data_IF_738846234041
#
_entry.id   IF_738846234041
#
_cell.length_a   1.000
_cell.length_b   1.000
_cell.length_c   1.000
_cell.angle_alpha   90.00
_cell.angle_beta   90.00
_cell.angle_gamma   90.00
#
_symmetry.space_group_name_H-M   'P 1'
#
loop_
_entity.id
_entity.type
_entity.pdbx_description
1 polymer ?
#
# COMPACT_ATOMS: atom_id res chain seq x y z
N UNK A 1 17.06 -5.01 27.56
CA UNK A 1 15.59 -4.38 27.49
C UNK A 1 15.15 -3.53 26.61
N UNK A 2 15.21 -3.93 25.21
CA UNK A 2 15.57 -2.78 23.85
C UNK A 2 14.15 -2.90 23.30
N UNK A 3 13.29 -1.78 23.47
CA UNK A 3 12.08 -2.00 23.03
C UNK A 3 12.01 -2.02 21.42
N UNK A 4 11.57 -3.21 21.09
CA UNK A 4 11.09 -3.14 19.68
C UNK A 4 9.68 -2.16 19.18
N UNK A 5 9.37 -1.10 19.07
CA UNK A 5 8.26 -0.62 18.72
C UNK A 5 8.13 -0.58 16.88
N UNK A 6 7.51 -1.67 16.69
CA UNK A 6 6.40 -1.76 15.52
C UNK A 6 5.69 -2.87 15.64
N UNK A 7 4.44 -3.15 16.85
CA UNK A 7 3.00 -3.68 16.78
C UNK A 7 2.51 -3.90 15.56
N UNK A 8 2.54 -2.96 14.70
CA UNK A 8 1.06 -2.95 13.50
C UNK A 8 1.38 -2.82 12.09
N UNK A 9 1.42 -3.64 11.42
CA UNK A 9 0.69 -3.62 10.13
C UNK A 9 1.61 -4.91 9.26
N UNK A 10 1.59 -6.47 9.22
CA UNK A 10 1.34 -7.28 8.30
C UNK A 10 0.93 -8.48 8.30
N UNK A 11 0.39 -9.12 9.92
CA UNK A 11 -0.12 -10.10 10.24
C UNK A 11 -1.43 -9.87 10.69
N UNK A 12 -2.35 -8.75 10.30
CA UNK A 12 -3.47 -8.63 10.93
C UNK A 12 -3.99 -7.52 10.34
N UNK A 13 -5.22 -7.47 9.80
CA UNK A 13 -5.86 -6.16 9.38
C UNK A 13 -7.82 -6.83 9.47
N UNK A 14 -8.55 -5.82 10.03
CA UNK A 14 -9.52 -5.67 10.57
C UNK A 14 -10.87 -6.22 9.91
N UNK A 15 -10.26 -6.45 8.26
CA UNK A 15 -11.13 -7.13 7.19
C UNK A 15 -10.75 -8.31 6.54
N UNK A 16 -9.93 -9.28 7.68
CA UNK A 16 -9.73 -10.54 7.52
C UNK A 16 -10.74 -11.60 7.31
N UNK A 17 -10.73 -12.23 6.05
CA UNK A 17 -12.34 -13.22 5.95
C UNK A 17 -13.67 -12.33 5.37
N UNK A 18 -13.46 -10.66 5.10
CA UNK A 18 -14.23 -10.42 4.26
C UNK A 18 -14.04 -10.99 2.47
N UNK A 19 -15.11 -11.29 1.56
CA UNK A 19 -14.88 -11.22 0.62
C UNK A 19 -15.13 -10.17 -0.46
N UNK A 20 -14.11 -9.32 -0.73
CA UNK A 20 -14.46 -8.23 -1.53
C UNK A 20 -14.73 -7.99 -3.08
N UNK A 21 -16.39 -7.75 -3.07
CA UNK A 21 -16.70 -7.88 -4.48
C UNK A 21 -15.71 -7.15 -5.99
N UNK A 22 -14.12 -6.36 -5.53
CA UNK A 22 -13.89 -5.74 -6.95
C UNK A 22 -12.34 -5.44 -6.39
N UNK A 23 -11.21 -5.38 -6.85
CA UNK A 23 -10.39 -4.88 -6.73
C UNK A 23 -9.73 -3.99 -7.94
N UNK A 24 -9.29 -3.03 -7.50
CA UNK A 24 -8.45 -2.08 -9.03
C UNK A 24 -7.22 -3.15 -9.69
N UNK A 25 -7.75 -2.55 -11.06
CA UNK A 25 -7.12 -3.65 -12.00
C UNK A 25 -5.40 -2.69 -12.09
N UNK A 26 -5.74 -1.37 -11.95
CA UNK A 26 -4.14 -0.49 -11.85
C UNK A 26 -4.32 1.01 -11.12
N UNK A 27 -3.33 0.78 -10.31
CA UNK A 27 -2.98 1.93 -9.62
C UNK A 27 -1.92 2.99 -10.23
N UNK A 28 -2.38 4.13 -10.56
CA UNK A 28 -1.46 5.15 -10.94
C UNK A 28 -1.35 6.48 -10.56
N UNK A 29 0.00 6.71 -10.00
CA UNK A 29 0.66 7.59 -9.43
C UNK A 29 2.39 8.40 -9.79
N UNK A 30 1.89 9.79 -9.86
CA UNK A 30 2.59 10.78 -10.26
C UNK A 30 2.76 10.49 -11.67
N UNK A 31 2.19 10.15 -13.09
CA UNK A 31 1.54 9.68 -13.67
C UNK A 31 2.55 8.43 -14.35
N UNK A 32 2.57 7.63 -13.21
CA UNK A 32 2.95 6.23 -13.87
C UNK A 32 2.46 4.81 -13.14
N UNK A 33 2.62 3.95 -13.78
CA UNK A 33 2.01 2.92 -12.76
C UNK A 33 2.24 2.30 -11.52
N UNK A 34 1.97 1.84 -11.15
CA UNK A 34 2.40 1.84 -9.28
C UNK A 34 2.36 -0.13 -8.90
N UNK A 35 1.42 -0.09 -9.43
CA UNK A 35 0.47 -1.48 -9.57
C UNK A 35 -0.59 -2.33 -10.76
N UNK A 36 -0.58 -2.96 -11.24
CA UNK A 36 -1.59 -3.49 -11.95
C UNK A 36 -1.27 -5.28 -12.32
N UNK A 37 -2.57 -5.08 -12.03
CA UNK A 37 -3.38 -6.65 -11.93
C UNK A 37 -2.88 -7.57 -10.85
N UNK A 38 -2.77 -6.93 -9.35
CA UNK A 38 -2.79 -7.40 -8.14
C UNK A 38 -0.33 -7.03 -8.24
N UNK A 39 -0.14 -6.70 -9.39
CA UNK A 39 1.56 -6.90 -8.75
C UNK A 39 1.85 -5.46 -8.56
N UNK A 40 2.99 -5.35 -7.49
CA UNK A 40 3.16 -3.73 -7.55
C UNK A 40 4.64 -3.57 -7.97
N UNK A 41 4.81 -2.03 -8.92
CA UNK A 41 5.75 -2.28 -9.59
C UNK A 41 6.40 -1.36 -9.17
N UNK A 42 8.20 -1.34 -9.58
CA UNK A 42 8.72 -0.83 -9.16
C UNK A 42 9.52 -0.38 -7.77
N UNK A 43 10.53 0.51 -7.53
CA UNK A 43 10.67 1.73 -6.26
C UNK A 43 9.89 2.69 -6.00
N UNK A 44 9.09 2.62 -4.92
CA UNK A 44 8.38 3.70 -4.85
C UNK A 44 8.86 5.05 -5.12
N UNK A 45 8.21 6.20 -5.70
CA UNK A 45 9.39 6.84 -6.16
C UNK A 45 8.43 8.48 -5.67
N UNK A 46 7.46 8.49 -5.14
CA UNK A 46 6.63 9.54 -4.48
C UNK A 46 7.80 10.67 -3.36
N UNK A 47 7.43 11.68 -3.14
CA UNK A 47 7.83 12.78 -2.45
C UNK A 47 7.24 12.99 -1.37
N UNK A 48 7.55 13.74 -0.63
CA UNK A 48 6.84 14.95 1.04
C UNK A 48 6.34 16.08 -0.32
N UNK A 49 4.94 16.11 -0.05
CA UNK A 49 3.89 17.31 -1.15
C UNK A 49 3.87 18.21 0.63
N UNK A 50 4.38 19.81 0.06
CA UNK A 50 3.74 20.63 1.12
C UNK A 50 2.37 21.13 0.50
N UNK A 51 1.71 21.25 1.33
CA UNK A 51 0.63 21.92 1.15
C UNK A 51 0.75 23.42 1.19
N UNK A 52 -0.49 24.13 0.36
CA UNK A 52 -0.80 25.55 0.57
C UNK A 52 -1.06 26.17 1.82
#
# INVERSE_FOLDING_TARGET
MTSEICPFGRDHSPFEGAEPTGRPVATVGGGQARSRDGDVAGVPADRYTHRA
#
